data_IF_193598801552
#
_entry.id   IF_193598801552
#
_cell.length_a   1.000
_cell.length_b   1.000
_cell.length_c   1.000
_cell.angle_alpha   90.00
_cell.angle_beta   90.00
_cell.angle_gamma   90.00
#
_symmetry.space_group_name_H-M   'P 1'
#
loop_
_entity.id
_entity.type
_entity.pdbx_description
1 polymer ?
#
# COMPACT_ATOMS: atom_id res chain seq x y z
N UNK A 1 -23.88 -19.54 26.25
CA UNK A 1 -24.06 -18.59 26.05
C UNK A 1 -22.73 -18.71 24.92
N UNK A 2 -22.56 -18.30 23.64
CA UNK A 2 -21.39 -17.83 22.96
C UNK A 2 -21.04 -16.80 23.45
N UNK A 3 -19.78 -16.61 23.68
CA UNK A 3 -19.19 -15.83 24.06
C UNK A 3 -18.35 -15.23 22.77
N UNK A 4 -18.92 -13.83 21.92
CA UNK A 4 -17.94 -13.49 20.90
C UNK A 4 -17.14 -12.60 21.63
N UNK A 5 -16.22 -12.61 20.66
CA UNK A 5 -14.77 -11.22 21.28
C UNK A 5 -14.32 -10.85 19.87
N UNK A 6 -14.39 -9.27 19.93
CA UNK A 6 -13.89 -8.63 18.64
C UNK A 6 -12.66 -8.40 19.32
N UNK A 7 -11.91 -8.15 17.26
CA UNK A 7 -10.11 -8.31 18.05
C UNK A 7 -10.50 -6.95 17.16
N UNK A 8 -9.85 -5.51 17.61
CA UNK A 8 -9.62 -4.06 16.83
C UNK A 8 -8.46 -4.09 16.45
N UNK A 9 -8.23 -3.33 15.31
CA UNK A 9 -7.08 -2.31 14.77
C UNK A 9 -7.52 -1.51 14.49
N UNK A 10 -7.43 0.01 15.94
CA UNK A 10 -7.29 1.05 15.30
C UNK A 10 -6.53 1.72 14.47
N UNK A 11 -6.55 2.54 13.14
CA UNK A 11 -5.47 3.47 12.66
C UNK A 11 -6.19 4.89 12.41
N UNK A 12 -5.67 5.93 12.99
CA UNK A 12 -6.13 7.56 12.56
C UNK A 12 -5.48 7.49 11.25
N UNK A 13 -6.45 8.67 11.20
CA UNK A 13 -5.74 9.07 9.25
C UNK A 13 -5.42 10.19 9.02
N UNK A 14 -4.47 10.36 8.35
CA UNK A 14 -4.14 11.71 7.61
C UNK A 14 -5.16 12.33 6.72
N UNK A 15 -4.94 13.33 6.11
CA UNK A 15 -5.53 13.84 4.98
C UNK A 15 -5.32 13.20 3.65
N UNK A 16 -3.91 12.64 3.49
CA UNK A 16 -2.95 12.35 2.72
C UNK A 16 -3.53 10.23 2.93
N UNK A 17 -3.65 9.98 4.65
CA UNK A 17 -3.69 8.34 4.69
C UNK A 17 -5.09 8.30 4.08
N UNK A 18 -6.22 9.32 4.39
CA UNK A 18 -7.65 8.91 3.94
C UNK A 18 -7.72 9.20 2.61
N UNK A 19 -7.28 9.18 1.59
CA UNK A 19 -7.26 9.08 -0.07
C UNK A 19 -6.09 7.78 -0.38
N UNK A 20 -5.69 6.77 0.59
CA UNK A 20 -5.00 6.13 0.62
C UNK A 20 -5.34 4.94 1.21
N UNK A 21 -6.51 5.18 1.28
CA UNK A 21 -7.26 3.88 2.77
C UNK A 21 -6.83 2.34 2.27
N UNK A 22 -6.88 1.98 1.13
CA UNK A 22 -6.61 0.86 0.57
C UNK A 22 -5.07 0.15 0.49
N UNK A 23 -4.01 1.10 0.64
CA UNK A 23 -3.19 0.86 1.02
C UNK A 23 -2.36 0.23 2.13
N UNK A 24 -3.27 1.47 3.48
CA UNK A 24 -3.26 1.20 4.56
C UNK A 24 -3.52 -0.26 4.69
N UNK A 25 -5.03 -0.76 4.66
CA UNK A 25 -5.30 -2.15 4.64
C UNK A 25 -4.41 -3.06 4.14
N UNK A 26 -4.27 -3.05 2.85
CA UNK A 26 -3.04 -3.65 2.64
C UNK A 26 -1.50 -3.80 3.38
N UNK A 27 -1.21 -2.93 3.81
CA UNK A 27 0.00 -2.73 4.52
C UNK A 27 -0.58 -3.94 5.92
N UNK A 28 -1.46 -3.47 6.45
CA UNK A 28 -2.19 -3.79 8.02
C UNK A 28 -2.25 -5.69 7.84
N UNK A 29 -2.49 -6.27 6.43
CA UNK A 29 -3.04 -7.38 6.46
C UNK A 29 -1.30 -7.83 6.10
N UNK A 30 -0.15 -7.21 5.25
CA UNK A 30 0.83 -8.19 4.92
C UNK A 30 1.70 -7.59 6.46
N UNK A 31 1.50 -6.63 7.68
CA UNK A 31 2.03 -7.10 8.80
C UNK A 31 1.51 -8.20 9.26
N UNK A 32 0.51 -8.88 9.41
CA UNK A 32 -0.75 -9.92 9.85
C UNK A 32 0.24 -11.04 9.27
N UNK A 33 0.10 -11.06 7.72
CA UNK A 33 0.96 -12.21 7.29
C UNK A 33 2.38 -12.55 8.01
N UNK A 34 3.36 -11.08 8.26
CA UNK A 34 4.15 -11.68 8.63
C UNK A 34 4.30 -12.17 10.14
N UNK A 35 3.79 -11.57 10.97
CA UNK A 35 3.60 -12.01 12.25
C UNK A 35 3.17 -13.09 11.95
N UNK A 36 2.05 -13.55 11.26
CA UNK A 36 1.50 -15.25 11.28
C UNK A 36 3.36 -15.84 11.07
N UNK A 37 3.89 -15.76 10.07
CA UNK A 37 4.88 -15.90 9.09
C UNK A 37 5.82 -16.61 10.19
N UNK A 38 6.48 -15.57 11.48
CA UNK A 38 6.83 -15.29 12.48
C UNK A 38 7.05 -16.35 13.44
N UNK A 39 5.42 -16.60 13.63
CA UNK A 39 4.73 -17.46 14.77
C UNK A 39 4.95 -17.21 15.71
N UNK A 40 3.98 -17.46 16.87
CA UNK A 40 3.87 -17.13 18.02
C UNK A 40 5.83 -17.66 18.67
N UNK A 41 6.48 -16.16 19.89
CA UNK A 41 7.24 -16.20 20.81
C UNK A 41 7.58 -16.29 21.86
N UNK A 42 7.75 -17.13 22.49
CA UNK A 42 7.63 -17.35 23.79
C UNK A 42 8.67 -16.27 24.58
N UNK A 43 9.60 -15.90 23.83
CA UNK A 43 10.66 -14.83 24.20
C UNK A 43 9.82 -13.33 24.50
N UNK A 44 8.84 -13.31 24.01
CA UNK A 44 7.97 -12.03 24.18
C UNK A 44 7.18 -12.22 24.98
N UNK A 45 6.14 -13.18 25.11
CA UNK A 45 5.87 -14.21 26.24
C UNK A 45 6.02 -13.44 27.68
N UNK A 46 7.77 -14.07 27.91
CA UNK A 46 8.33 -13.97 28.89
C UNK A 46 8.67 -12.82 28.94
N UNK A 47 9.11 -11.75 28.46
CA UNK A 47 9.00 -10.36 28.40
C UNK A 47 7.38 -9.56 28.74
N UNK A 48 6.87 -9.86 28.70
CA UNK A 48 5.51 -9.02 28.32
C UNK A 48 5.04 -9.48 29.99
N UNK A 49 5.36 -11.44 30.18
CA UNK A 49 4.82 -11.62 31.90
C UNK A 49 5.49 -10.93 33.31
N UNK A 50 7.77 -10.67 32.20
CA UNK A 50 8.03 -9.73 33.45
C UNK A 50 7.61 -8.51 33.78
N UNK A 51 7.04 -8.02 32.72
CA UNK A 51 6.87 -6.37 32.72
C UNK A 51 5.33 -6.17 33.63
N UNK A 52 4.78 -7.31 33.45
CA UNK A 52 3.34 -7.33 34.52
C UNK A 52 3.85 -7.75 35.64
N UNK A 53 4.56 -8.75 35.85
CA UNK A 53 5.05 -8.67 37.59
C UNK A 53 5.49 -7.52 37.79
N UNK A 54 6.14 -6.69 37.46
CA UNK A 54 6.48 -5.07 37.11
C UNK A 54 5.57 -4.38 38.31
N UNK A 55 4.86 -4.58 36.93
CA UNK A 55 3.56 -3.29 37.21
C UNK A 55 2.44 -3.80 38.65
N UNK A 56 2.70 -5.00 38.89
CA UNK A 56 1.68 -5.45 40.22
C UNK A 56 2.64 -5.40 41.18
N UNK A 57 3.49 -5.89 41.37
CA UNK A 57 4.60 -5.38 42.42
C UNK A 57 4.84 -3.82 42.94
N UNK A 58 4.68 -2.99 42.07
CA UNK A 58 4.87 -1.58 42.31
C UNK A 58 3.93 -0.46 41.84
N UNK A 59 2.42 -1.57 41.61
CA UNK A 59 1.42 -0.67 41.80
C UNK A 59 0.63 0.25 42.74
N UNK A 60 0.76 1.59 42.21
CA UNK A 60 0.44 2.65 43.56
C UNK A 60 -0.70 2.36 43.85
N UNK A 61 -1.52 3.24 45.35
CA UNK A 61 -2.44 3.05 45.86
C UNK A 61 -3.47 4.24 45.15
N UNK A 62 -3.50 4.13 43.87
CA UNK A 62 -4.00 4.62 42.81
C UNK A 62 -5.15 3.38 42.27
N UNK A 63 -6.23 3.36 41.49
CA UNK A 63 -7.48 4.28 41.88
C UNK A 63 -8.08 4.06 43.36
N UNK A 64 -8.80 5.69 43.03
CA UNK A 64 -9.84 5.91 44.19
C UNK A 64 -10.66 4.90 45.14
N UNK A 65 -10.71 4.85 46.43
CA UNK A 65 -11.21 3.68 47.21
C UNK A 65 -12.40 2.92 46.52
N UNK A 66 -13.58 3.48 45.85
CA UNK A 66 -14.69 3.67 45.23
C UNK A 66 -14.04 2.72 43.85
N UNK A 67 -13.50 3.43 42.97
CA UNK A 67 -13.19 2.75 42.04
C UNK A 67 -12.29 1.56 41.94
N UNK A 68 -11.37 1.00 43.41
CA UNK A 68 -10.94 0.19 43.49
C UNK A 68 -11.77 -1.01 44.07
N UNK A 69 -12.69 -0.46 44.69
CA UNK A 69 -14.24 -1.65 45.11
C UNK A 69 -14.65 -2.17 44.29
N UNK A 70 -15.06 -1.08 43.19
CA UNK A 70 -15.79 -1.46 41.91
C UNK A 70 -15.14 -2.31 40.70
N UNK A 71 -13.86 -1.78 40.54
CA UNK A 71 -12.84 -3.07 39.92
C UNK A 71 -12.34 -4.02 40.78
N UNK A 72 -12.25 -4.22 42.00
CA UNK A 72 -12.16 -5.77 42.77
C UNK A 72 -13.44 -6.59 42.78
N UNK A 73 -14.78 -5.63 42.40
CA UNK A 73 -16.21 -6.53 42.70
C UNK A 73 -16.10 -7.40 41.20
N UNK A 74 -15.46 -6.54 40.58
CA UNK A 74 -15.41 -7.09 38.97
C UNK A 74 -14.39 -8.03 38.72
N UNK A 75 -13.85 -8.25 39.22
CA UNK A 75 -12.53 -8.76 38.83
C UNK A 75 -12.75 -10.31 39.80
N UNK A 76 -14.03 -10.06 40.78
CA UNK A 76 -14.13 -11.47 41.44
C UNK A 76 -15.19 -12.19 40.91
N UNK A 77 -15.83 -11.73 39.56
CA UNK A 77 -16.72 -12.48 38.73
C UNK A 77 -15.70 -13.52 38.15
N UNK A 78 -14.70 -13.23 37.64
CA UNK A 78 -13.34 -13.76 36.74
C UNK A 78 -12.34 -14.49 37.66
N UNK A 79 -12.27 -13.96 38.71
CA UNK A 79 -11.10 -14.30 39.31
C UNK A 79 -11.19 -15.15 40.46
N UNK A 80 -10.85 -16.21 41.43
CA UNK A 80 -11.15 -16.56 42.87
C UNK A 80 -10.80 -15.58 43.76
N UNK A 81 -11.06 -15.03 44.85
CA UNK A 81 -11.12 -13.92 45.71
C UNK A 81 -9.63 -14.13 45.93
N UNK A 82 -8.85 -15.09 46.08
CA UNK A 82 -7.40 -14.91 46.51
C UNK A 82 -6.62 -14.47 45.34
N UNK A 83 -7.12 -14.35 44.06
CA UNK A 83 -6.46 -14.00 43.13
C UNK A 83 -6.88 -12.46 42.13
N UNK A 84 -7.56 -11.81 42.86
CA UNK A 84 -8.66 -10.56 42.78
C UNK A 84 -7.95 -10.08 42.08
N UNK A 85 -6.68 -9.94 43.12
CA UNK A 85 -5.78 -8.50 42.48
C UNK A 85 -4.75 -8.75 41.38
N UNK A 86 -4.34 -9.63 41.73
CA UNK A 86 -3.15 -10.35 40.88
C UNK A 86 -3.63 -10.76 39.41
N UNK A 87 -4.72 -11.36 39.13
CA UNK A 87 -5.66 -12.15 38.29
C UNK A 87 -5.59 -11.05 36.81
N UNK A 88 -5.72 -9.65 36.88
CA UNK A 88 -5.53 -8.94 36.06
C UNK A 88 -4.33 -8.67 35.34
N UNK A 89 -3.78 -9.53 36.12
CA UNK A 89 -1.60 -9.03 35.53
C UNK A 89 -1.28 -10.35 35.43
N UNK A 90 -2.01 -11.58 35.61
CA UNK A 90 -1.84 -12.94 35.55
C UNK A 90 -1.34 -13.02 33.69
N UNK A 91 0.32 -13.90 33.38
CA UNK A 91 0.52 -14.47 32.18
C UNK A 91 0.88 -15.77 32.67
N UNK A 92 0.66 -16.54 33.30
CA UNK A 92 1.03 -17.99 33.98
C UNK A 92 1.47 -18.94 33.05
N UNK A 93 0.70 -18.83 31.98
CA UNK A 93 0.78 -20.05 30.74
C UNK A 93 1.40 -20.05 29.46
N UNK A 94 2.26 -20.22 28.98
CA UNK A 94 2.88 -20.01 27.35
C UNK A 94 1.79 -21.03 26.87
N UNK A 95 0.97 -20.08 25.90
CA UNK A 95 0.14 -21.15 24.85
C UNK A 95 0.03 -20.70 23.54
N UNK A 96 1.21 -21.33 22.73
CA UNK A 96 1.46 -20.91 21.52
C UNK A 96 0.58 -21.05 20.53
N UNK A 97 -0.38 -22.44 20.56
CA UNK A 97 -1.48 -22.84 20.60
C UNK A 97 -2.82 -22.08 20.12
N UNK A 98 -3.18 -21.51 21.31
CA UNK A 98 -4.28 -20.09 20.95
C UNK A 98 -3.81 -19.01 20.35
N UNK A 99 -2.37 -18.48 20.90
CA UNK A 99 -2.05 -17.71 19.34
C UNK A 99 -2.35 -17.44 18.04
N UNK A 100 -1.66 -19.13 17.86
CA UNK A 100 -1.83 -19.59 16.63
C UNK A 100 -3.58 -19.52 15.88
N UNK A 101 -4.34 -19.63 16.57
CA UNK A 101 -5.39 -19.82 16.74
C UNK A 101 -6.12 -18.60 16.77
N UNK A 102 -5.67 -17.48 17.31
CA UNK A 102 -5.95 -16.55 17.27
C UNK A 102 -5.88 -15.66 15.91
N UNK A 103 -4.40 -15.87 15.67
CA UNK A 103 -3.49 -15.13 14.28
C UNK A 103 -4.43 -16.13 12.54
N UNK A 104 -4.76 -17.21 12.97
CA UNK A 104 -5.30 -17.63 12.11
C UNK A 104 -6.81 -17.00 11.69
N UNK A 105 -7.72 -16.43 12.64
CA UNK A 105 -9.03 -15.38 12.51
C UNK A 105 -8.69 -13.88 11.94
N UNK A 106 -7.59 -13.80 11.97
CA UNK A 106 -6.90 -12.52 11.44
C UNK A 106 -6.86 -12.51 9.85
N UNK A 107 -8.35 -12.70 9.15
CA UNK A 107 -7.45 -12.48 7.90
C UNK A 107 -8.74 -11.45 7.45
N UNK A 108 -8.68 -11.55 5.72
CA UNK A 108 -9.73 -10.06 5.21
C UNK A 108 -10.90 -10.89 4.98
N UNK A 109 -11.28 -12.07 4.98
CA UNK A 109 -12.59 -12.67 4.99
C UNK A 109 -13.32 -12.67 6.52
N UNK A 110 -12.37 -12.27 7.04
CA UNK A 110 -12.90 -12.63 7.98
C UNK A 110 -12.73 -11.07 9.26
N UNK A 111 -12.93 -9.70 8.36
CA UNK A 111 -13.14 -8.56 9.20
C UNK A 111 -14.01 -7.60 8.93
N UNK A 112 -14.80 -6.85 9.78
CA UNK A 112 -15.59 -5.45 9.48
C UNK A 112 -14.05 -4.46 9.55
N UNK A 113 -14.49 -3.45 8.05
CA UNK A 113 -14.06 -2.37 8.50
C UNK A 113 -14.95 -0.93 8.87
N UNK A 114 -14.50 -0.04 9.39
CA UNK A 114 -15.14 1.04 9.92
C UNK A 114 -14.74 2.07 9.19
N UNK A 115 -15.01 3.07 8.55
CA UNK A 115 -14.53 4.11 8.40
C UNK A 115 -15.08 5.89 8.63
N UNK A 116 -14.04 5.85 9.27
CA UNK A 116 -14.90 7.49 9.45
C UNK A 116 -14.15 8.91 8.59
N UNK A 117 -14.95 9.84 7.81
CA UNK A 117 -14.12 11.15 7.28
C UNK A 117 -15.25 11.67 7.03
N UNK A 118 -14.85 12.90 7.47
CA UNK A 118 -15.20 14.16 7.00
C UNK A 118 -15.91 14.31 5.42
N UNK A 119 -15.25 13.90 4.60
CA UNK A 119 -15.46 13.35 3.07
C UNK A 119 -16.74 13.05 2.61
N UNK A 120 -17.14 12.25 3.54
CA UNK A 120 -18.63 11.16 3.66
C UNK A 120 -19.76 12.39 3.81
N UNK A 121 -19.32 13.68 4.60
CA UNK A 121 -20.60 14.54 4.64
C UNK A 121 -20.62 15.38 3.20
N UNK A 122 -20.53 15.48 2.36
CA UNK A 122 -20.83 15.57 1.10
C UNK A 122 -21.13 14.80 0.07
N UNK A 123 -21.02 13.45 0.07
CA UNK A 123 -21.52 12.58 0.09
C UNK A 123 -22.93 11.99 0.19
N UNK A 124 -23.28 12.07 1.35
CA UNK A 124 -24.27 11.48 2.30
C UNK A 124 -25.30 12.96 1.85
N UNK A 125 -24.66 14.14 1.58
CA UNK A 125 -25.79 14.75 1.16
C UNK A 125 -26.47 15.34 -0.29
N UNK A 126 -25.61 14.42 -1.30
CA UNK A 126 -25.72 14.45 -2.31
C UNK A 126 -27.14 14.02 -2.91
N UNK A 127 -27.67 14.49 -4.09
CA UNK A 127 -29.01 14.15 -4.03
C UNK A 127 -29.83 12.84 -4.75
N UNK A 128 -28.28 11.90 -4.57
CA UNK A 128 -28.46 10.87 -5.23
C UNK A 128 -27.77 9.91 -3.80
N UNK A 129 -27.98 10.00 -2.66
CA UNK A 129 -27.89 9.42 -1.68
C UNK A 129 -28.56 8.04 -1.26
N UNK A 130 -29.50 8.40 -1.87
CA UNK A 130 -30.72 7.24 -1.32
C UNK A 130 -30.32 6.15 -2.53
N UNK A 131 -29.81 6.40 -3.85
CA UNK A 131 -29.58 5.47 -4.95
C UNK A 131 -27.99 4.80 -4.80
N UNK A 132 -27.46 5.74 -3.75
CA UNK A 132 -25.93 5.15 -3.17
C UNK A 132 -25.82 4.26 -2.22
N UNK A 133 -27.23 4.23 -1.64
CA UNK A 133 -27.53 3.30 -0.26
C UNK A 133 -27.29 4.02 0.88
N UNK A 134 -27.00 4.56 1.23
CA UNK A 134 -26.94 5.49 2.28
C UNK A 134 -27.76 5.97 3.21
N UNK A 135 -27.96 5.27 4.64
CA UNK A 135 -28.49 4.86 5.52
C UNK A 135 -28.72 5.92 7.06
N UNK A 136 -29.57 6.26 7.89
CA UNK A 136 -29.67 7.24 9.06
C UNK A 136 -30.36 5.76 9.87
N UNK A 137 -29.20 6.04 10.81
CA UNK A 137 -29.38 4.67 12.24
C UNK A 137 -30.60 5.89 12.49
N UNK A 138 -31.17 5.06 13.39
CA UNK A 138 -32.55 5.39 14.21
C UNK A 138 -32.50 6.33 15.30
N UNK A 139 -30.89 5.69 16.19
CA UNK A 139 -31.39 6.32 17.42
C UNK A 139 -30.31 7.58 17.46
N UNK A 140 -29.00 7.84 17.04
CA UNK A 140 -28.22 8.85 17.06
C UNK A 140 -27.91 9.34 15.43
N UNK A 141 -28.97 9.51 14.48
CA UNK A 141 -29.46 9.61 13.13
C UNK A 141 -27.70 9.68 12.38
N UNK A 142 -27.12 9.09 12.57
CA UNK A 142 -25.50 8.54 12.07
C UNK A 142 -26.23 8.43 10.56
N UNK A 143 -25.18 8.50 9.50
CA UNK A 143 -25.56 8.81 7.78
C UNK A 143 -24.37 7.50 7.55
N UNK A 144 -25.15 6.66 7.13
CA UNK A 144 -23.66 5.63 7.13
C UNK A 144 -24.47 4.27 5.41
N UNK A 145 -23.22 4.52 4.82
CA UNK A 145 -23.39 3.06 3.78
C UNK A 145 -22.68 1.96 4.10
N UNK A 146 -23.37 0.88 4.20
CA UNK A 146 -22.54 -0.72 4.02
C UNK A 146 -22.29 -0.90 2.82
N UNK A 147 -21.41 -0.69 2.74
CA UNK A 147 -20.17 -1.69 1.20
C UNK A 147 -20.04 -3.34 1.25
N UNK A 148 -19.93 -4.36 0.55
CA UNK A 148 -19.00 -5.25 0.71
C UNK A 148 -17.46 -4.43 -0.35
N UNK A 149 -16.49 -4.59 0.43
CA UNK A 149 -15.52 -3.98 0.00
C UNK A 149 -15.19 -4.23 -1.56
N UNK A 150 -15.57 -5.01 -2.36
CA UNK A 150 -15.92 -5.23 -3.66
C UNK A 150 -16.71 -4.50 -4.50
N UNK A 151 -17.30 -3.63 -3.87
CA UNK A 151 -18.67 -3.03 -4.61
C UNK A 151 -18.33 -1.93 -4.99
N UNK A 152 -17.20 -1.06 -4.23
CA UNK A 152 -16.17 0.01 -4.58
C UNK A 152 -15.43 0.09 -5.47
N UNK A 153 -15.62 -0.83 -6.74
CA UNK A 153 -14.66 -0.76 -7.90
C UNK A 153 -13.55 -1.49 -7.56
N UNK A 154 -13.40 -2.27 -6.07
CA UNK A 154 -12.31 -3.08 -5.75
C UNK A 154 -12.21 -4.59 -5.51
N UNK A 155 -11.58 -5.50 -6.54
CA UNK A 155 -11.27 -6.54 -7.11
C UNK A 155 -10.54 -6.78 -5.75
N UNK A 156 -10.70 -7.09 -4.54
CA UNK A 156 -9.92 -7.65 -3.65
C UNK A 156 -9.91 -9.01 -3.70
N UNK A 157 -9.04 -9.76 -3.63
CA UNK A 157 -7.99 -11.11 -3.81
C UNK A 157 -7.01 -10.96 -3.44
N UNK A 158 -7.02 -12.37 -2.47
CA UNK A 158 -5.49 -12.65 -2.02
C UNK A 158 -4.35 -12.73 -3.34
N UNK A 159 -5.11 -13.17 -4.50
CA UNK A 159 -4.66 -13.65 -5.63
C UNK A 159 -4.19 -12.29 -6.67
N UNK A 160 -5.07 -11.33 -6.29
CA UNK A 160 -4.88 -10.18 -7.15
C UNK A 160 -4.11 -9.45 -6.07
N UNK A 161 -3.88 -8.85 -5.07
CA UNK A 161 -2.54 -8.96 -4.01
C UNK A 161 -1.45 -9.23 -4.42
N UNK A 162 -0.96 -10.66 -4.10
CA UNK A 162 0.03 -11.29 -4.59
C UNK A 162 0.66 -11.19 -5.96
N UNK A 163 -0.52 -10.98 -6.79
CA UNK A 163 -0.13 -10.69 -8.23
C UNK A 163 0.25 -8.62 -8.55
N UNK A 164 -0.17 -8.30 -7.65
CA UNK A 164 -0.17 -6.49 -7.42
C UNK A 164 0.75 -6.56 -6.36
N UNK A 165 1.60 -7.33 -5.59
CA UNK A 165 3.30 -7.15 -5.38
C UNK A 165 3.76 -7.72 -6.15
N UNK A 166 3.47 -8.91 -7.40
CA UNK A 166 4.51 -9.37 -8.28
C UNK A 166 4.67 -8.07 -9.03
N UNK A 167 3.47 -7.64 -9.91
CA UNK A 167 3.25 -6.81 -10.80
C UNK A 167 4.08 -5.53 -10.39
N UNK A 168 4.24 -4.84 -9.03
CA UNK A 168 4.56 -3.71 -8.91
C UNK A 168 6.20 -4.10 -8.55
N UNK A 169 6.73 -5.26 -7.99
CA UNK A 169 7.92 -6.19 -8.31
C UNK A 169 8.82 -5.92 -9.59
N UNK A 170 8.02 -6.55 -10.33
CA UNK A 170 8.55 -6.17 -11.76
C UNK A 170 8.87 -4.84 -12.32
N UNK A 171 7.96 -3.89 -11.99
CA UNK A 171 7.83 -2.31 -12.53
C UNK A 171 9.59 -2.07 -12.04
N UNK A 172 9.40 -2.17 -10.63
CA UNK A 172 10.57 -1.68 -9.70
C UNK A 172 11.90 -1.98 -9.94
N UNK A 173 12.07 -3.27 -10.47
CA UNK A 173 12.74 -4.34 -10.99
C UNK A 173 13.85 -3.57 -12.22
N UNK A 174 12.25 -3.15 -12.90
CA UNK A 174 12.52 -2.64 -13.99
C UNK A 174 13.38 -1.29 -13.89
N UNK A 175 12.57 -0.27 -13.32
CA UNK A 175 13.85 0.92 -12.96
C UNK A 175 15.33 0.85 -12.18
N UNK A 176 14.95 -0.17 -11.72
CA UNK A 176 16.38 -0.48 -10.80
C UNK A 176 17.53 -0.79 -11.67
N UNK A 177 17.01 -1.65 -12.84
CA UNK A 177 17.66 -2.00 -13.88
C UNK A 177 18.55 -0.60 -15.21
N UNK A 178 17.50 -0.24 -14.72
CA UNK A 178 17.91 1.36 -15.93
C UNK A 178 18.34 2.16 -14.60
N UNK A 179 18.45 2.89 -13.33
CA UNK A 179 19.02 3.67 -12.38
C UNK A 179 20.85 2.48 -12.16
N UNK A 180 20.45 1.22 -12.43
CA UNK A 180 21.76 0.38 -12.62
C UNK A 180 23.10 0.81 -13.68
N UNK A 181 21.92 1.09 -14.97
CA UNK A 181 22.55 1.12 -16.19
C UNK A 181 22.87 0.35 -16.95
N UNK A 182 22.40 -0.84 -16.82
CA UNK A 182 22.14 -2.11 -16.84
C UNK A 182 21.17 -2.48 -18.53
N UNK A 183 20.43 -1.18 -18.60
CA UNK A 183 19.66 -1.16 -19.53
C UNK A 183 20.26 0.06 -21.12
N UNK A 184 21.60 -0.34 -20.92
CA UNK A 184 22.67 0.59 -22.11
C UNK A 184 23.91 -0.88 -22.33
N UNK A 185 24.08 -0.26 -22.92
CA UNK A 185 25.48 -0.65 -23.71
C UNK A 185 25.57 -2.60 -23.95
N UNK A 186 26.69 -3.25 -24.30
CA UNK A 186 26.58 -4.40 -25.01
C UNK A 186 26.01 -5.49 -24.26
N UNK A 187 25.98 -5.43 -22.54
CA UNK A 187 24.61 -6.10 -22.05
C UNK A 187 23.27 -5.64 -22.55
N UNK A 188 22.97 -4.85 -22.86
CA UNK A 188 21.51 -4.70 -22.29
C UNK A 188 20.59 -5.70 -22.77
N UNK A 189 20.98 -6.11 -23.87
CA UNK A 189 19.42 -6.80 -24.75
C UNK A 189 19.67 -8.15 -23.42
N UNK A 190 20.83 -8.63 -22.86
CA UNK A 190 20.60 -9.68 -22.03
C UNK A 190 19.46 -9.36 -20.81
N UNK A 191 20.06 -8.29 -20.55
CA UNK A 191 19.18 -7.63 -19.01
C UNK A 191 18.00 -7.37 -19.09
N UNK A 192 17.47 -6.97 -20.67
CA UNK A 192 16.13 -6.77 -20.71
C UNK A 192 15.14 -8.19 -21.04
N UNK A 193 15.88 -9.22 -21.24
CA UNK A 193 14.84 -10.25 -21.48
C UNK A 193 15.03 -10.89 -20.24
N UNK A 194 15.45 -10.12 -19.12
CA UNK A 194 15.36 -10.72 -17.72
C UNK A 194 14.11 -10.21 -16.89
N UNK A 195 13.59 -9.01 -17.80
CA UNK A 195 12.68 -7.92 -17.09
C UNK A 195 11.53 -7.54 -18.10
N UNK A 196 11.57 -8.25 -19.37
CA UNK A 196 10.40 -7.72 -20.13
C UNK A 196 10.81 -9.43 -20.98
N UNK A 197 8.94 -9.42 -21.73
CA UNK A 197 9.09 -10.11 -22.84
C UNK A 197 9.58 -10.44 -23.83
N UNK A 198 9.26 -11.20 -24.96
CA UNK A 198 10.41 -11.41 -25.99
C UNK A 198 9.66 -10.03 -27.53
N UNK A 199 8.35 -9.86 -27.39
CA UNK A 199 7.17 -9.48 -27.79
C UNK A 199 6.86 -7.77 -27.22
N UNK A 200 7.60 -7.35 -26.17
CA UNK A 200 7.67 -6.15 -25.46
C UNK A 200 7.40 -4.88 -26.17
N UNK A 201 6.74 -4.16 -26.49
CA UNK A 201 6.22 -2.84 -26.95
C UNK A 201 6.16 -1.60 -25.53
N UNK A 202 7.37 -0.64 -26.08
CA UNK A 202 7.58 0.36 -25.83
C UNK A 202 7.02 1.67 -26.22
N UNK A 203 6.26 2.14 -25.89
CA UNK A 203 5.37 3.43 -27.10
C UNK A 203 5.59 5.00 -26.37
N UNK A 204 6.61 5.33 -26.27
CA UNK A 204 7.25 7.00 -26.53
C UNK A 204 6.31 7.90 -27.26
N UNK A 205 6.21 7.36 -28.24
CA UNK A 205 5.24 8.36 -29.37
C UNK A 205 4.48 9.26 -28.97
N UNK A 206 4.35 10.44 -29.48
CA UNK A 206 3.46 11.89 -29.51
C UNK A 206 4.12 12.66 -30.48
N UNK A 207 2.37 12.94 -31.23
CA UNK A 207 2.33 13.76 -32.38
C UNK A 207 2.93 15.60 -31.92
N UNK A 208 3.07 15.32 -30.65
CA UNK A 208 3.16 17.18 -29.65
C UNK A 208 4.52 16.96 -29.82
N UNK A 209 5.53 16.09 -30.48
CA UNK A 209 6.82 16.14 -30.09
C UNK A 209 7.49 15.91 -31.35
N UNK A 210 7.42 16.67 -32.59
CA UNK A 210 7.92 16.37 -33.90
C UNK A 210 9.24 16.47 -33.99
N UNK A 211 10.26 17.06 -33.08
CA UNK A 211 11.48 17.47 -33.07
C UNK A 211 12.06 16.26 -32.08
N UNK A 212 11.28 15.91 -31.43
CA UNK A 212 12.42 14.62 -30.05
C UNK A 212 12.20 13.36 -31.04
N UNK A 213 13.54 13.17 -31.69
CA UNK A 213 13.78 11.72 -32.33
C UNK A 213 13.46 10.24 -31.57
N UNK A 214 13.04 10.10 -30.41
CA UNK A 214 13.07 8.97 -29.23
C UNK A 214 11.59 9.04 -29.31
N UNK A 215 10.64 10.01 -29.60
CA UNK A 215 9.23 10.22 -29.23
C UNK A 215 8.39 8.95 -30.76
N UNK A 216 8.67 7.83 -30.10
CA UNK A 216 8.53 6.51 -31.05
C UNK A 216 8.51 5.29 -30.65
N UNK A 217 7.92 4.80 -31.41
CA UNK A 217 7.64 2.87 -30.73
C UNK A 217 9.24 2.51 -30.64
N UNK A 218 9.01 1.26 -29.52
CA UNK A 218 10.41 0.81 -29.68
C UNK A 218 9.49 -0.71 -29.66
N UNK A 219 10.21 -1.54 -29.90
CA UNK A 219 9.89 -3.28 -30.35
C UNK A 219 10.90 -4.26 -29.72
N UNK A 220 10.35 -4.99 -28.81
CA UNK A 220 11.83 -6.14 -28.02
C UNK A 220 12.04 -5.82 -27.48
N UNK A 221 13.30 -6.38 -26.53
CA UNK A 221 13.95 -6.34 -25.77
C UNK A 221 15.15 -5.62 -26.41
N UNK A 222 15.80 -5.45 -27.26
CA UNK A 222 16.71 -4.80 -27.96
C UNK A 222 16.02 -3.14 -28.38
N UNK A 223 14.43 -2.53 -28.54
CA UNK A 223 14.03 -1.98 -28.65
C UNK A 223 14.17 -0.76 -26.99
N UNK A 224 14.33 -1.24 -26.07
CA UNK A 224 14.04 -1.24 -24.83
C UNK A 224 15.45 -0.26 -24.33
N UNK A 225 16.62 -1.08 -25.41
CA UNK A 225 18.41 -0.81 -25.07
C UNK A 225 18.14 0.58 -25.82
N UNK A 226 17.36 0.60 -27.05
CA UNK A 226 17.24 2.10 -27.65
C UNK A 226 16.42 3.04 -26.89
N UNK A 227 15.58 2.51 -26.33
CA UNK A 227 14.65 3.90 -25.50
C UNK A 227 15.81 4.23 -24.59
N UNK A 228 16.44 3.30 -23.51
CA UNK A 228 17.55 3.71 -22.92
C UNK A 228 18.77 4.70 -23.35
N UNK A 229 18.80 4.54 -25.14
CA UNK A 229 19.84 5.40 -25.23
C UNK A 229 19.23 6.71 -25.53
N UNK A 230 18.16 6.58 -25.55
CA UNK A 230 17.18 7.75 -26.09
C UNK A 230 17.50 8.59 -24.68
N UNK A 231 16.84 7.56 -23.57
CA UNK A 231 16.91 8.35 -22.64
C UNK A 231 18.29 9.24 -22.06
N UNK A 232 19.24 8.48 -22.42
CA UNK A 232 20.76 9.04 -21.86
C UNK A 232 21.12 10.10 -22.58
N UNK A 233 19.98 10.45 -23.69
CA UNK A 233 20.32 11.86 -24.42
C UNK A 233 20.63 13.26 -23.29
N UNK A 234 19.60 12.76 -22.42
CA UNK A 234 19.07 14.26 -21.73
C UNK A 234 19.36 13.77 -20.10
N UNK A 235 19.85 14.59 -19.34
CA UNK A 235 20.28 14.56 -17.41
C UNK A 235 19.19 15.29 -16.65
N UNK A 236 18.69 14.15 -15.73
CA UNK A 236 17.93 14.45 -14.84
C UNK A 236 17.91 14.09 -13.52
N UNK A 237 18.37 14.92 -13.12
CA UNK A 237 19.02 14.93 -11.44
C UNK A 237 18.38 14.83 -10.28
N UNK A 238 16.97 15.47 -10.64
CA UNK A 238 16.04 15.36 -9.45
C UNK A 238 14.88 14.49 -10.30
N UNK A 239 15.22 13.33 -10.96
CA UNK A 239 14.52 12.14 -11.50
C UNK A 239 13.71 11.66 -9.81
N UNK A 240 12.53 11.24 -10.25
CA UNK A 240 11.72 10.52 -9.03
C UNK A 240 10.14 10.15 -9.49
N UNK A 241 10.25 9.08 -8.81
CA UNK A 241 8.93 8.12 -8.91
C UNK A 241 8.03 9.00 -7.71
N UNK A 242 6.97 9.41 -8.46
CA UNK A 242 6.26 10.28 -7.21
C UNK A 242 5.00 9.19 -6.82
N UNK A 243 4.40 8.28 -7.35
CA UNK A 243 3.30 7.65 -6.99
C UNK A 243 3.54 6.26 -7.92
N UNK A 244 2.96 5.37 -7.37
CA UNK A 244 2.75 3.68 -8.27
C UNK A 244 1.61 3.47 -8.20
N UNK A 245 0.39 3.14 -9.06
CA UNK A 245 -1.18 2.79 -8.65
C UNK A 245 -1.34 1.60 -9.24
N UNK A 246 -1.52 0.42 -9.09
CA UNK A 246 -1.95 -0.92 -10.10
C UNK A 246 -3.41 -1.22 -9.51
N UNK A 247 -3.71 -1.66 -10.74
CA UNK A 247 -5.48 -1.89 -11.00
C UNK A 247 -5.63 -2.83 -10.79
N UNK A 248 -4.76 -4.08 -9.62
CA UNK A 248 -5.29 -5.49 -9.70
C UNK A 248 -5.12 -6.21 -10.59
N UNK A 249 -4.86 -6.05 -12.22
CA UNK A 249 -5.14 -7.11 -13.40
C UNK A 249 -3.76 -6.48 -14.31
N UNK A 250 -2.58 -6.95 -13.50
CA UNK A 250 -1.15 -6.62 -14.56
C UNK A 250 -1.42 -5.10 -14.89
N UNK A 251 -1.57 -3.92 -14.49
CA UNK A 251 -1.32 -2.82 -15.17
C UNK A 251 -0.74 -2.20 -13.86
N UNK A 252 0.01 -1.73 -14.08
CA UNK A 252 0.53 -0.26 -13.25
C UNK A 252 1.19 1.29 -13.87
N UNK A 253 0.72 1.66 -13.08
CA UNK A 253 0.57 3.27 -13.47
C UNK A 253 1.41 3.89 -13.00
N UNK A 254 2.68 4.46 -13.30
CA UNK A 254 4.09 4.99 -12.66
C UNK A 254 3.61 6.82 -12.62
N UNK A 255 3.94 7.17 -11.40
CA UNK A 255 3.72 9.29 -12.41
C UNK A 255 5.65 9.36 -11.39
N UNK A 256 6.01 9.80 -12.55
CA UNK A 256 7.42 10.28 -12.33
C UNK A 256 7.60 11.78 -12.50
N UNK A 257 8.71 12.53 -12.12
CA UNK A 257 8.69 13.75 -11.94
C UNK A 257 10.31 14.11 -12.23
N UNK A 258 10.63 15.10 -13.05
CA UNK A 258 11.78 15.52 -14.06
C UNK A 258 11.87 16.89 -14.38
N UNK A 259 13.29 17.03 -14.52
CA UNK A 259 13.74 18.13 -14.92
C UNK A 259 14.77 18.11 -15.78
N UNK A 260 14.46 17.47 -17.38
CA UNK A 260 14.90 16.94 -18.27
C UNK A 260 16.01 18.32 -18.72
N UNK A 261 17.43 18.28 -18.18
CA UNK A 261 17.92 19.28 -19.65
C UNK A 261 18.86 18.00 -20.67
N UNK A 262 18.69 19.00 -22.27
CA UNK A 262 18.78 17.83 -23.48
C UNK A 262 20.46 18.32 -23.71
N UNK A 263 21.00 16.94 -23.67
CA UNK A 263 22.66 17.37 -23.96
C UNK A 263 23.12 17.98 -25.18
N UNK A 264 22.33 17.95 -26.39
CA UNK A 264 22.25 18.73 -27.16
C UNK A 264 22.82 19.97 -27.55
N UNK A 265 21.08 20.66 -26.62
CA UNK A 265 21.53 22.09 -26.62
C UNK A 265 21.60 22.25 -25.57
N UNK A 266 21.44 21.82 -24.70
CA UNK A 266 21.90 22.20 -22.88
C UNK A 266 20.85 23.40 -22.65
N UNK A 267 19.50 22.79 -23.41
CA UNK A 267 18.22 23.53 -22.76
C UNK A 267 17.22 23.01 -21.81
N UNK A 268 16.74 23.41 -20.73
CA UNK A 268 16.24 22.37 -20.12
C UNK A 268 14.41 23.34 -19.50
N UNK A 269 13.54 22.55 -18.88
CA UNK A 269 12.43 22.85 -18.87
C UNK A 269 12.27 24.08 -17.52
N UNK A 270 11.52 24.79 -17.04
CA UNK A 270 11.89 25.97 -15.87
C UNK A 270 10.92 25.34 -14.57
N UNK A 271 10.17 24.29 -15.12
CA UNK A 271 9.61 23.78 -13.93
C UNK A 271 9.32 21.91 -14.56
N UNK A 272 9.06 21.39 -12.87
CA UNK A 272 9.29 19.56 -13.00
C UNK A 272 8.36 19.36 -14.15
N UNK A 273 8.50 18.07 -15.03
CA UNK A 273 7.51 17.75 -15.81
C UNK A 273 7.05 16.64 -14.95
N UNK A 274 5.63 16.55 -15.24
CA UNK A 274 5.13 14.90 -14.35
C UNK A 274 4.42 13.99 -15.80
N UNK A 275 5.38 13.26 -15.89
CA UNK A 275 4.66 12.29 -16.83
C UNK A 275 4.23 10.90 -16.47
N UNK A 276 3.01 10.16 -16.96
CA UNK A 276 2.46 9.18 -16.24
C UNK A 276 2.82 8.02 -17.44
N UNK A 277 3.35 6.69 -17.07
CA UNK A 277 3.68 5.75 -17.49
C UNK A 277 2.83 4.57 -17.01
N UNK A 278 2.29 3.97 -17.88
CA UNK A 278 1.51 2.82 -18.03
C UNK A 278 1.68 1.41 -18.38
N UNK A 279 2.62 0.71 -17.50
CA UNK A 279 2.99 -0.44 -17.96
C UNK A 279 2.08 -1.79 -17.80
N UNK A 280 1.88 -2.83 -18.90
CA UNK A 280 1.32 -3.68 -18.74
C UNK A 280 2.23 -4.73 -17.90
N UNK A 281 2.16 -5.96 -17.16
CA UNK A 281 2.88 -6.86 -16.80
C UNK A 281 1.85 -8.51 -16.87
N UNK A 282 2.91 -9.03 -17.68
CA UNK A 282 2.44 -10.38 -17.84
C UNK A 282 3.32 -11.77 -17.17
N UNK A 283 3.03 -12.60 -16.23
CA UNK A 283 3.96 -13.85 -15.84
C UNK A 283 5.36 -12.99 -14.85
N UNK A 284 5.39 -11.91 -14.48
CA UNK A 284 5.98 -11.35 -13.96
C UNK A 284 7.05 -10.49 -14.69
N UNK A 285 7.10 -10.17 -15.91
CA UNK A 285 7.59 -9.15 -16.96
C UNK A 285 6.97 -7.78 -17.70
N UNK A 286 7.59 -7.64 -18.26
CA UNK A 286 7.06 -5.98 -18.66
C UNK A 286 6.12 -6.54 -20.51
N UNK A 287 5.35 -6.45 -20.80
CA UNK A 287 4.49 -6.97 -21.39
C UNK A 287 4.43 -5.68 -22.40
N UNK A 288 4.14 -3.99 -22.01
CA UNK A 288 3.99 -3.08 -22.64
C UNK A 288 4.42 -2.00 -21.56
N UNK A 289 4.66 -0.77 -22.11
CA UNK A 289 4.93 0.33 -21.88
C UNK A 289 4.21 1.73 -22.47
N UNK A 290 3.51 2.47 -21.60
CA UNK A 290 3.29 3.60 -22.91
C UNK A 290 3.31 4.66 -21.33
N UNK A 291 4.42 5.63 -22.45
CA UNK A 291 4.18 6.92 -21.93
C UNK A 291 3.32 8.47 -21.93
N UNK A 292 2.69 8.65 -21.12
CA UNK A 292 2.18 9.89 -21.16
C UNK A 292 2.42 11.69 -20.78
N UNK A 293 3.14 11.86 -22.04
CA UNK A 293 3.99 13.31 -21.35
C UNK A 293 2.88 14.33 -20.63
N UNK A 294 3.80 14.50 -19.98
CA UNK A 294 2.42 15.91 -18.91
C UNK A 294 2.86 17.30 -19.87
N UNK A 295 4.23 17.08 -20.62
CA UNK A 295 4.33 18.44 -20.92
C UNK A 295 5.11 18.76 -22.74
N UNK A 296 4.20 17.91 -23.62
CA UNK A 296 5.03 17.58 -24.49
C UNK A 296 6.03 18.42 -25.56
N UNK A 297 4.73 20.07 -25.84
CA UNK A 297 5.37 20.96 -26.43
C UNK A 297 6.44 21.62 -25.76
N UNK A 298 6.03 21.82 -24.35
CA UNK A 298 7.34 22.19 -23.76
C UNK A 298 8.52 21.27 -23.80
N UNK A 299 8.76 19.69 -23.70
CA UNK A 299 9.83 19.24 -23.92
C UNK A 299 10.07 18.89 -25.46
N UNK A 300 9.64 19.04 -26.27
CA UNK A 300 9.85 19.00 -27.76
C UNK A 300 10.63 20.23 -28.18
N UNK A 301 10.16 21.58 -27.21
CA UNK A 301 10.83 22.94 -27.58
C UNK A 301 12.88 22.43 -26.93
N UNK A 302 12.66 21.85 -26.37
CA UNK A 302 14.25 21.88 -26.23
C UNK A 302 14.87 21.54 -26.66
N UNK A 303 14.55 20.77 -27.73
CA UNK A 303 15.73 20.44 -28.97
C UNK A 303 15.71 20.60 -30.14
N UNK A 304 15.33 21.75 -30.33
CA UNK A 304 15.38 23.27 -31.07
C UNK A 304 15.48 24.24 -30.88
#
# INVERSE_FOLDING_TARGET
MTHEQLFAVNISLTPEGDAHREEILALLFEYVEQVRAAGPQEEIFKELASLQEINFAHKEDSPLPDDFAASAAMALHRYPPKEVLRGPFALDEWRADVVEEYLSKLTADNCLVFITSDGFKEESAAGDADEKGWKTEQWYKVVAVVAVLGFLGLGWNMADHTASQGDLAAVRKMYSYWADGKLAGSSCVAAAKQIALEDVVYDASSDAMPHVGGAKVYHGPAGICDFGAFLATFRQPDYRLVEQLHSGTGTVVVKESLTPTVLATNKTVKQAMQNLVEYKVRDGKIASMKVYWGEPHTFDSLFH
#
